data_IF_199401905873
#
_entry.id   IF_199401905873
#
_cell.length_a   1.000
_cell.length_b   1.000
_cell.length_c   1.000
_cell.angle_alpha   90.00
_cell.angle_beta   90.00
_cell.angle_gamma   90.00
#
_symmetry.space_group_name_H-M   'P 1'
#
loop_
_entity.id
_entity.type
_entity.pdbx_description
1 polymer ?
#
# COMPACT_ATOMS: atom_id res chain seq x y z
N UNK A 1 -14.69 -6.01 -15.08
CA UNK A 1 -15.21 -4.33 -15.28
C UNK A 1 -14.84 -3.60 -14.25
N UNK A 2 -14.29 -2.54 -14.25
CA UNK A 2 -13.61 -1.13 -13.53
C UNK A 2 -14.94 -0.54 -13.07
N UNK A 3 -15.25 -0.41 -12.10
CA UNK A 3 -16.35 0.48 -11.25
C UNK A 3 -15.41 1.44 -10.26
N UNK A 4 -16.73 2.36 -9.94
CA UNK A 4 -15.59 3.59 -8.97
C UNK A 4 -16.35 3.44 -7.68
N UNK A 5 -15.30 3.75 -6.69
CA UNK A 5 -15.61 3.38 -4.84
C UNK A 5 -15.49 4.81 -4.60
N UNK A 6 -16.34 4.80 -3.43
CA UNK A 6 -17.10 5.86 -2.55
C UNK A 6 -15.48 6.70 -2.33
N UNK A 7 -15.77 8.01 -2.78
CA UNK A 7 -14.28 8.76 -2.01
C UNK A 7 -14.66 9.03 -0.55
N UNK A 8 -12.99 8.75 0.20
CA UNK A 8 -13.24 8.58 1.54
C UNK A 8 -11.76 9.29 1.76
N UNK A 9 -11.87 9.81 3.11
CA UNK A 9 -10.31 10.19 3.66
C UNK A 9 -9.64 9.47 4.36
N UNK A 10 -8.58 9.97 4.86
CA UNK A 10 -7.62 9.64 5.73
C UNK A 10 -8.14 9.25 6.99
N UNK A 11 -9.15 9.47 7.52
CA UNK A 11 -10.30 9.22 8.86
C UNK A 11 -10.81 7.81 9.02
N UNK A 12 -11.01 7.52 7.54
CA UNK A 12 -11.68 5.74 7.15
C UNK A 12 -10.49 4.95 7.47
N UNK A 13 -9.20 5.16 7.53
CA UNK A 13 -8.40 4.29 7.89
C UNK A 13 -8.47 3.13 8.97
N UNK A 14 -9.07 4.71 10.60
CA UNK A 14 -9.45 4.17 11.72
C UNK A 14 -11.09 3.88 11.86
N UNK A 15 -11.83 3.75 10.81
CA UNK A 15 -13.21 3.62 10.96
C UNK A 15 -13.96 2.18 9.81
N UNK A 16 -13.08 2.10 8.72
CA UNK A 16 -13.20 1.24 8.01
C UNK A 16 -13.68 -0.66 8.66
N UNK A 17 -14.78 -1.00 7.85
CA UNK A 17 -15.28 -2.57 8.27
C UNK A 17 -14.05 -3.46 8.70
N UNK A 18 -13.42 -3.02 7.23
CA UNK A 18 -12.37 -4.01 7.32
C UNK A 18 -10.49 -3.60 7.55
N UNK A 19 -10.42 -3.67 8.10
CA UNK A 19 -9.00 -3.56 8.64
C UNK A 19 -7.84 -4.20 8.88
N UNK A 20 -6.56 -4.25 7.92
CA UNK A 20 -5.58 -5.17 7.87
C UNK A 20 -3.92 -4.49 8.23
N UNK A 21 -3.61 -4.77 9.28
CA UNK A 21 -2.25 -4.46 9.90
C UNK A 21 -0.97 -4.75 9.71
N UNK A 22 -0.56 -4.84 9.26
CA UNK A 22 1.07 -5.46 9.21
C UNK A 22 2.43 -4.71 9.21
N UNK A 23 2.95 -5.16 10.38
CA UNK A 23 4.54 -4.08 10.24
C UNK A 23 5.38 -5.30 10.69
N UNK A 24 6.72 -4.67 9.92
CA UNK A 24 7.64 -5.19 9.74
C UNK A 24 9.09 -4.18 9.99
N UNK A 25 9.96 -4.44 11.03
CA UNK A 25 11.40 -3.81 10.73
C UNK A 25 12.13 -4.04 9.79
N UNK A 26 12.81 -2.84 8.93
CA UNK A 26 13.78 -3.50 8.04
C UNK A 26 15.19 -2.36 8.41
N UNK A 27 16.46 -2.65 7.78
CA UNK A 27 17.65 -2.09 7.89
C UNK A 27 17.49 -0.69 7.41
N UNK A 28 16.96 -0.46 6.17
CA UNK A 28 17.03 1.10 5.40
C UNK A 28 16.38 1.89 6.26
N UNK A 29 16.36 2.84 6.37
CA UNK A 29 16.11 4.68 6.91
C UNK A 29 14.63 4.90 6.19
N UNK A 30 14.35 6.00 7.24
CA UNK A 30 12.41 6.14 6.65
C UNK A 30 12.48 6.98 5.54
N UNK A 31 13.61 7.23 5.39
CA UNK A 31 13.90 8.51 4.17
C UNK A 31 13.82 7.31 2.49
N UNK A 32 14.70 6.55 2.77
CA UNK A 32 15.15 5.40 1.74
C UNK A 32 13.89 4.81 1.69
N UNK A 33 12.78 4.06 2.59
CA UNK A 33 11.69 3.40 2.62
C UNK A 33 10.43 4.40 2.03
N UNK A 34 10.89 5.63 2.54
CA UNK A 34 9.78 6.95 2.00
C UNK A 34 9.88 6.96 -0.09
N UNK A 35 11.16 6.92 -0.23
CA UNK A 35 11.10 6.93 -1.47
C UNK A 35 11.26 6.06 -2.48
N UNK A 36 11.23 5.21 -1.87
CA UNK A 36 10.99 3.94 -2.59
C UNK A 36 9.04 3.76 -2.64
N UNK A 37 8.34 4.09 -1.74
CA UNK A 37 6.94 4.03 -1.76
C UNK A 37 6.28 5.49 -2.74
N UNK A 38 6.65 6.75 -2.44
CA UNK A 38 6.42 7.70 -2.73
C UNK A 38 6.81 8.28 -4.01
N UNK A 39 8.40 8.24 -4.11
CA UNK A 39 9.07 9.12 -5.34
C UNK A 39 9.17 8.43 -6.54
N UNK A 40 9.85 6.62 -6.31
CA UNK A 40 9.58 6.23 -7.17
C UNK A 40 8.80 5.12 -7.40
N UNK A 41 7.54 5.72 -7.76
CA UNK A 41 6.43 5.01 -7.72
C UNK A 41 6.53 3.72 -9.00
N UNK A 42 7.57 4.25 -10.06
CA UNK A 42 7.57 2.96 -11.29
C UNK A 42 8.03 2.09 -10.79
N UNK A 43 9.29 2.19 -9.91
CA UNK A 43 10.12 0.93 -9.17
C UNK A 43 9.43 -0.48 -8.35
N UNK A 44 7.94 0.13 -7.90
CA UNK A 44 7.40 -0.68 -7.05
C UNK A 44 7.45 -2.13 -7.37
N UNK A 45 7.31 -2.62 -8.80
CA UNK A 45 7.26 -3.99 -9.02
C UNK A 45 8.61 -4.62 -9.06
N UNK A 46 10.06 -4.05 -8.80
CA UNK A 46 11.18 -4.44 -8.54
C UNK A 46 11.13 -4.64 -6.97
N UNK A 47 10.23 -4.26 -6.05
CA UNK A 47 9.94 -5.26 -4.91
C UNK A 47 9.10 -5.60 -4.32
N UNK A 48 7.70 -5.35 -4.39
CA UNK A 48 6.77 -6.26 -4.78
C UNK A 48 6.22 -6.61 -5.35
N UNK A 49 6.37 -8.11 -5.42
CA UNK A 49 6.55 -9.16 -6.72
C UNK A 49 4.61 -8.99 -6.78
N UNK A 50 3.58 -8.26 -6.27
CA UNK A 50 2.21 -8.62 -5.88
C UNK A 50 1.85 -7.72 -7.34
N UNK A 51 2.73 -6.75 -7.20
CA UNK A 51 2.36 -5.18 -8.44
C UNK A 51 3.45 -5.60 -9.92
N UNK A 52 2.49 -5.56 -10.53
CA UNK A 52 2.92 -5.64 -11.92
C UNK A 52 3.75 -4.53 -12.90
N UNK A 53 2.84 -3.84 -12.20
CA UNK A 53 3.00 -2.25 -13.00
C UNK A 53 2.19 -0.85 -12.18
N UNK A 54 2.79 0.42 -11.99
CA UNK A 54 2.66 1.48 -11.13
C UNK A 54 2.94 2.30 -11.78
N UNK A 55 2.49 3.55 -11.58
CA UNK A 55 2.63 4.68 -12.61
C UNK A 55 2.22 6.13 -11.95
N UNK A 56 2.53 7.03 -11.63
CA UNK A 56 2.43 8.59 -11.45
C UNK A 56 1.56 8.83 -12.19
N UNK A 57 0.11 9.51 -11.87
CA UNK A 57 -0.69 10.37 -12.25
C UNK A 57 -0.80 11.42 -11.92
N UNK A 58 -1.33 12.59 -12.66
CA UNK A 58 -1.59 14.00 -11.89
C UNK A 58 -0.61 14.72 -11.95
N UNK A 59 1.04 14.62 -12.08
CA UNK A 59 1.68 15.17 -11.71
C UNK A 59 2.50 14.06 -10.20
N UNK A 60 1.95 13.18 -9.85
CA UNK A 60 2.31 12.85 -8.29
C UNK A 60 1.18 12.73 -7.64
N UNK A 61 -0.07 13.34 -8.00
CA UNK A 61 -1.29 13.09 -6.98
C UNK A 61 -1.98 11.92 -7.17
N UNK A 62 -1.81 11.66 -8.26
CA UNK A 62 -2.58 10.01 -8.25
C UNK A 62 -1.71 8.85 -8.96
N UNK A 63 -2.21 7.67 -9.52
CA UNK A 63 -1.40 6.20 -9.51
C UNK A 63 -2.40 5.43 -10.31
N UNK A 64 -1.38 4.73 -11.10
CA UNK A 64 -2.79 3.72 -11.67
C UNK A 64 -1.65 2.18 -11.27
N UNK A 65 -2.44 1.44 -10.57
CA UNK A 65 -1.35 0.48 -9.68
C UNK A 65 -1.90 -1.34 -10.70
N UNK A 66 -1.17 -2.15 -11.05
CA UNK A 66 -1.81 -3.22 -11.71
C UNK A 66 -1.53 -4.60 -11.42
N UNK A 67 -2.17 -5.79 -10.57
CA UNK A 67 -1.76 -6.59 -9.48
C UNK A 67 -1.41 -7.70 -10.41
N UNK A 68 -0.37 -9.04 -9.83
CA UNK A 68 -0.68 -9.79 -10.59
C UNK A 68 -2.14 -10.80 -10.58
N UNK A 69 -2.59 -11.13 -11.34
CA UNK A 69 -4.17 -11.67 -11.51
C UNK A 69 -4.97 -10.47 -12.16
N UNK A 70 -4.53 -9.69 -12.77
CA UNK A 70 -5.50 -8.74 -13.13
C UNK A 70 -6.26 -7.44 -12.82
N UNK A 71 -6.11 -7.51 -11.16
CA UNK A 71 -6.78 -6.56 -10.30
C UNK A 71 -5.60 -5.46 -10.34
N UNK A 72 -6.71 -4.52 -10.96
CA UNK A 72 -6.28 -2.69 -11.03
C UNK A 72 -6.73 -1.69 -10.09
N UNK A 73 -5.60 -0.80 -10.04
CA UNK A 73 -6.09 0.48 -9.18
C UNK A 73 -6.21 1.77 -9.59
N UNK A 74 -7.12 2.58 -9.78
CA UNK A 74 -6.46 3.88 -10.09
C UNK A 74 -6.99 4.68 -8.75
N UNK A 75 -6.13 5.37 -8.21
CA UNK A 75 -5.29 6.02 -6.80
C UNK A 75 -5.44 7.42 -6.49
N UNK A 76 -6.16 7.96 -5.51
CA UNK A 76 -5.75 9.15 -5.10
C UNK A 76 -4.93 9.32 -4.16
N UNK A 77 -3.39 10.31 -3.79
CA UNK A 77 -3.08 10.25 -3.02
C UNK A 77 -3.34 11.19 -1.79
N UNK A 78 -3.55 10.91 -0.49
CA UNK A 78 -4.19 11.52 0.37
C UNK A 78 -3.25 12.05 1.32
N UNK A 79 -2.03 11.57 1.33
CA UNK A 79 -0.91 12.20 2.38
C UNK A 79 0.39 11.62 1.74
N UNK A 80 1.42 12.33 1.81
CA UNK A 80 2.49 12.06 1.27
C UNK A 80 3.71 12.96 2.61
N UNK A 81 3.46 12.77 3.44
CA UNK A 81 4.35 13.68 4.15
C UNK A 81 5.98 12.67 4.81
N UNK A 82 6.41 13.06 4.24
CA UNK A 82 8.10 12.33 3.76
C UNK A 82 8.74 13.01 5.54
N UNK A 83 9.45 11.84 6.37
CA UNK A 83 9.76 10.43 5.85
C UNK A 83 8.84 9.30 6.44
N UNK A 84 7.77 9.85 7.07
CA UNK A 84 6.87 9.52 7.91
C UNK A 84 5.77 8.67 7.36
N UNK A 85 4.59 9.35 6.74
CA UNK A 85 3.12 8.62 5.89
C UNK A 85 2.56 8.97 4.62
N UNK A 86 2.92 7.28 3.55
CA UNK A 86 2.27 7.84 2.56
C UNK A 86 0.87 7.16 2.42
N UNK A 87 -0.19 7.66 2.45
CA UNK A 87 -1.08 7.22 1.73
C UNK A 87 -2.21 7.19 0.71
N UNK A 88 -2.71 6.73 0.32
CA UNK A 88 -3.64 6.93 -0.65
C UNK A 88 -5.23 5.68 -0.66
N UNK A 89 -6.34 6.43 -1.57
CA UNK A 89 -7.33 6.03 -1.71
C UNK A 89 -7.34 5.16 -3.15
N UNK A 90 -8.20 4.00 -3.36
CA UNK A 90 -8.78 3.44 -4.56
C UNK A 90 -9.98 4.14 -4.80
N UNK A 91 -9.73 5.26 -5.83
CA UNK A 91 -11.04 6.10 -6.74
C UNK A 91 -12.12 4.84 -7.75
N UNK A 92 -11.57 3.67 -8.38
CA UNK A 92 -11.91 2.54 -9.15
C UNK A 92 -10.71 1.80 -9.49
N UNK A 93 -11.66 0.40 -9.25
CA UNK A 93 -10.93 -0.85 -9.36
C UNK A 93 -12.16 -1.89 -10.08
N UNK A 94 -11.44 -3.02 -10.45
CA UNK A 94 -11.88 -4.14 -10.85
C UNK A 94 -12.31 -5.32 -10.27
N UNK A 95 -12.07 -5.26 -9.02
CA UNK A 95 -12.19 -5.94 -7.92
C UNK A 95 -13.85 -6.26 -7.47
N UNK A 96 -14.65 -7.26 -7.46
CA UNK A 96 -15.47 -7.53 -7.50
C UNK A 96 -16.35 -7.09 -5.95
N UNK A 97 -17.28 -6.53 -5.92
CA UNK A 97 -17.90 -5.82 -4.23
C UNK A 97 -16.77 -5.43 -3.79
N UNK A 98 -16.04 -4.35 -3.99
CA UNK A 98 -15.40 -3.43 -3.64
C UNK A 98 -16.20 -1.90 -3.61
N UNK A 99 -16.01 -0.86 -2.16
CA UNK A 99 -16.76 -0.10 -2.10
C UNK A 99 -15.87 1.08 -1.70
N UNK A 100 -14.79 1.29 -0.69
CA UNK A 100 -14.03 2.26 -0.69
C UNK A 100 -12.87 1.28 -0.15
N UNK A 101 -11.59 1.85 -0.50
CA UNK A 101 -10.23 1.35 -0.14
C UNK A 101 -9.49 2.11 0.61
N UNK A 102 -8.41 2.41 1.53
CA UNK A 102 -7.60 3.13 1.64
C UNK A 102 -6.37 2.08 2.14
N UNK A 103 -5.38 2.59 1.31
CA UNK A 103 -3.92 1.76 2.44
C UNK A 103 -3.16 3.21 3.02
N UNK A 104 -2.51 3.15 4.12
CA UNK A 104 -1.55 3.36 5.09
C UNK A 104 -0.04 3.26 4.96
N UNK A 105 0.58 3.81 4.92
CA UNK A 105 1.71 3.07 5.63
C UNK A 105 2.51 4.33 5.76
N UNK A 106 3.10 3.79 7.46
CA UNK A 106 3.70 4.71 8.34
C UNK A 106 4.75 4.05 8.57
N UNK A 107 5.71 4.96 8.92
CA UNK A 107 7.42 4.99 8.90
C UNK A 107 7.77 5.33 10.06
N UNK A 108 8.55 4.63 10.92
CA UNK A 108 9.52 5.23 12.01
C UNK A 108 10.67 4.87 12.45
N UNK A 109 11.12 5.16 13.17
CA UNK A 109 12.33 5.01 13.58
C UNK A 109 12.97 3.99 14.45
N UNK A 110 13.41 2.91 14.64
CA UNK A 110 13.43 2.13 15.09
C UNK A 110 14.39 2.41 16.05
N UNK A 111 13.69 1.46 17.23
CA UNK A 111 14.70 2.08 18.90
C UNK A 111 16.00 1.32 18.89
N UNK A 112 16.29 0.68 18.27
CA UNK A 112 17.63 -0.08 18.48
C UNK A 112 18.31 1.24 17.67
N UNK A 113 18.48 2.13 16.92
CA UNK A 113 19.33 2.97 16.34
C UNK A 113 19.56 3.08 14.48
N UNK A 114 19.47 2.45 14.18
CA UNK A 114 19.49 2.43 12.36
C UNK A 114 18.11 1.92 11.78
N UNK A 115 17.45 2.04 10.61
CA UNK A 115 16.53 1.30 10.53
C UNK A 115 15.05 1.68 10.16
N UNK A 116 14.02 0.96 10.17
CA UNK A 116 12.88 1.52 10.03
C UNK A 116 11.74 0.74 10.51
N UNK A 117 11.21 0.44 11.12
CA UNK A 117 9.17 0.29 11.80
C UNK A 117 8.54 0.91 10.55
N UNK A 118 8.20 -0.32 9.68
CA UNK A 118 6.82 -0.35 8.00
C UNK A 118 5.58 -0.59 9.20
N UNK A 119 4.77 0.17 8.65
CA UNK A 119 3.46 -0.37 9.19
C UNK A 119 2.64 0.03 8.06
N UNK A 120 2.30 -1.00 7.85
CA UNK A 120 1.30 -0.88 6.03
C UNK A 120 -0.31 -1.18 6.69
N UNK A 121 -1.09 -0.34 6.92
CA UNK A 121 -2.70 -0.74 7.05
C UNK A 121 -3.45 -0.40 5.62
N UNK A 122 -4.56 -1.74 5.51
CA UNK A 122 -5.32 -1.51 4.38
C UNK A 122 -6.72 -1.85 4.79
N UNK A 123 -7.29 -0.78 4.69
CA UNK A 123 -8.87 -0.37 5.19
C UNK A 123 -9.65 -0.48 4.00
N UNK A 124 -10.74 -0.94 4.45
CA UNK A 124 -11.55 -1.57 2.84
C UNK A 124 -13.25 -1.56 3.48
N UNK A 125 -14.03 -1.52 3.00
CA UNK A 125 -15.51 -1.55 2.65
C UNK A 125 -15.87 -1.83 1.90
N UNK A 126 -16.94 -2.94 1.42
CA UNK A 126 -17.57 -3.61 0.09
C UNK A 126 -18.69 -4.50 1.01
N UNK A 127 -18.78 -5.36 -0.27
CA UNK A 127 -19.95 -6.49 -0.18
C UNK A 127 -20.00 -7.41 1.03
N UNK A 128 -20.59 -8.26 1.40
CA UNK A 128 -20.41 -9.17 2.34
C UNK A 128 -19.71 -10.05 1.66
N UNK A 129 -19.45 -10.32 0.55
CA UNK A 129 -18.66 -11.72 -0.16
C UNK A 129 -17.11 -11.21 -0.45
N UNK A 130 -17.30 -9.70 -0.42
CA UNK A 130 -15.75 -9.15 -0.36
C UNK A 130 -15.42 -9.09 0.38
N UNK A 131 -15.88 -8.54 1.70
CA UNK A 131 -15.34 -8.35 3.19
C UNK A 131 -14.85 -10.33 3.66
N UNK A 132 -15.77 -10.95 3.13
CA UNK A 132 -15.36 -12.64 3.81
C UNK A 132 -14.06 -12.98 2.51
N UNK A 133 -13.70 -12.68 1.69
CA UNK A 133 -12.74 -13.05 0.76
C UNK A 133 -11.49 -11.92 1.13
N UNK A 134 -11.59 -11.40 1.40
CA UNK A 134 -10.65 -10.30 1.98
C UNK A 134 -9.72 -10.68 3.74
N UNK A 135 -11.17 -11.12 4.29
CA UNK A 135 -10.42 -12.22 5.67
C UNK A 135 -9.77 -13.40 5.00
N UNK A 136 -10.01 -13.95 4.32
CA UNK A 136 -9.33 -14.96 3.65
C UNK A 136 -8.04 -15.05 3.39
N UNK A 137 -7.84 -13.82 2.78
CA UNK A 137 -6.44 -13.21 1.66
C UNK A 137 -5.61 -12.42 2.99
N UNK A 138 -5.81 -12.58 4.33
CA UNK A 138 -4.89 -11.91 5.47
C UNK A 138 -3.69 -12.66 4.97
N UNK A 139 -3.99 -13.58 5.44
CA UNK A 139 -2.18 -14.59 5.54
C UNK A 139 -1.39 -14.30 4.19
N UNK A 140 -2.37 -14.46 3.18
CA UNK A 140 -1.45 -14.14 1.68
C UNK A 140 -1.12 -12.40 1.81
N UNK A 141 -1.58 -11.62 2.15
CA UNK A 141 -1.40 -10.20 1.97
C UNK A 141 -0.32 -10.01 3.00
N UNK A 142 -0.33 -10.38 4.35
CA UNK A 142 1.18 -10.77 5.21
C UNK A 142 1.98 -10.77 4.70
N UNK A 143 2.07 -12.29 3.99
CA UNK A 143 3.15 -13.15 3.32
C UNK A 143 3.99 -12.16 2.18
N UNK A 144 2.92 -11.50 1.54
CA UNK A 144 3.38 -10.79 -0.02
C UNK A 144 4.00 -9.33 1.22
N UNK A 145 3.52 -9.06 2.05
CA UNK A 145 4.19 -7.46 2.64
C UNK A 145 5.42 -7.90 3.15
N UNK A 146 5.32 -9.14 3.48
CA UNK A 146 7.04 -9.48 4.31
C UNK A 146 7.62 -9.69 3.22
N UNK A 147 7.73 -10.56 2.14
CA UNK A 147 8.77 -10.18 1.01
C UNK A 147 9.13 -9.53 0.58
N UNK A 148 7.83 -8.01 0.01
CA UNK A 148 8.15 -6.99 -0.31
C UNK A 148 8.85 -6.45 0.68
N UNK A 149 8.92 -6.28 1.93
CA UNK A 149 9.95 -5.81 2.80
C UNK A 149 11.03 -5.67 2.69
N UNK A 150 11.52 -7.32 2.72
CA UNK A 150 12.70 -8.25 2.52
C UNK A 150 13.30 -7.56 0.94
N UNK A 151 12.65 -7.68 -0.10
CA UNK A 151 12.92 -7.55 -1.26
C UNK A 151 13.72 -5.87 -1.15
N UNK A 152 12.08 -5.27 -0.51
CA UNK A 152 13.37 -3.60 -0.92
C UNK A 152 14.34 -3.51 0.27
N UNK A 153 14.62 -3.97 1.09
CA UNK A 153 15.46 -4.13 2.07
C UNK A 153 17.06 -4.12 1.77
N UNK A 154 17.12 -5.46 0.58
CA UNK A 154 18.03 -5.78 -0.12
C UNK A 154 18.15 -4.78 -1.36
N UNK A 155 17.38 -4.25 -2.11
CA UNK A 155 17.62 -3.53 -2.55
C UNK A 155 18.38 -1.96 -2.45
N UNK A 156 17.58 -1.58 -1.53
CA UNK A 156 18.51 -0.44 -0.74
C UNK A 156 19.87 -0.27 -0.17
N UNK A 157 19.93 -1.35 0.73
CA UNK A 157 21.53 -2.01 0.91
C UNK A 157 22.53 -1.99 0.58
N UNK A 158 21.92 -2.43 -1.13
CA UNK A 158 23.50 -2.80 -2.54
C UNK A 158 23.37 -1.09 -2.93
N UNK A 159 23.17 -0.32 -2.11
CA UNK A 159 23.05 1.16 -2.75
C UNK A 159 24.23 2.17 -1.93
#
# INVERSE_FOLDING_TARGET
MAHRLRPVDLGFVGAAPVRLVFTREVSASPEQVFHALAEDVPGWPRWFSAVTSARATDGGAGREIRLRGGTRFEETVLAAKAPEVYAYRVDATNAPGARALVEEWRLAPRDTGTGTLVQWTFAADGTAPFRFVLGLARAGLGRAFRDAMTSLDRRVAVR
#
